data_IF_658508473215
#
_entry.id   IF_658508473215
#
_cell.length_a   1.000
_cell.length_b   1.000
_cell.length_c   1.000
_cell.angle_alpha   90.00
_cell.angle_beta   90.00
_cell.angle_gamma   90.00
#
_symmetry.space_group_name_H-M   'P 1'
#
loop_
_entity.id
_entity.type
_entity.pdbx_description
1 polymer ?
#
# COMPACT_ATOMS: atom_id res chain seq x y z
N UNK A 1 59.65 -21.39 -24.24
CA UNK A 1 60.19 -19.62 -24.52
C UNK A 1 59.04 -19.04 -25.88
N UNK A 2 57.83 -18.96 -25.82
CA UNK A 2 56.96 -17.73 -26.80
C UNK A 2 56.39 -17.35 -26.09
N UNK A 3 56.32 -15.73 -26.19
CA UNK A 3 55.65 -14.50 -25.65
C UNK A 3 54.60 -14.42 -26.16
N UNK A 4 53.02 -14.28 -25.91
CA UNK A 4 51.84 -13.72 -25.65
C UNK A 4 51.43 -12.46 -25.10
N UNK A 5 51.05 -11.41 -26.13
CA UNK A 5 51.19 -9.89 -25.79
C UNK A 5 49.71 -9.70 -25.07
N UNK A 6 49.92 -8.70 -23.62
CA UNK A 6 49.32 -7.90 -23.24
C UNK A 6 48.50 -6.51 -24.57
N UNK A 7 47.15 -7.26 -24.53
CA UNK A 7 46.16 -5.69 -25.64
C UNK A 7 45.63 -4.68 -24.23
N UNK A 8 46.14 -3.95 -24.12
CA UNK A 8 45.38 -2.52 -23.14
C UNK A 8 44.23 -2.25 -23.83
N UNK A 9 43.04 -2.48 -23.25
CA UNK A 9 41.73 -1.64 -23.35
C UNK A 9 41.98 -0.36 -23.23
N UNK A 10 41.24 0.76 -24.01
CA UNK A 10 41.28 2.16 -23.35
C UNK A 10 39.28 2.26 -23.92
N UNK A 11 39.38 2.83 -22.50
CA UNK A 11 37.93 3.21 -22.00
C UNK A 11 37.73 5.14 -22.43
N UNK A 12 36.91 5.07 -23.05
CA UNK A 12 36.27 6.36 -23.89
C UNK A 12 35.38 6.68 -23.05
N UNK A 13 35.47 7.94 -22.16
CA UNK A 13 33.78 8.22 -21.38
C UNK A 13 33.31 9.54 -22.54
N UNK A 14 32.18 9.50 -22.93
CA UNK A 14 31.60 10.61 -23.51
C UNK A 14 30.58 11.47 -22.58
N UNK A 15 30.95 12.71 -22.17
CA UNK A 15 30.17 13.52 -21.34
C UNK A 15 29.14 13.93 -22.16
N UNK A 16 28.05 13.85 -22.51
CA UNK A 16 26.45 14.73 -22.94
C UNK A 16 26.11 15.89 -22.38
N UNK A 17 26.70 16.55 -22.80
CA UNK A 17 26.04 17.99 -22.25
C UNK A 17 24.86 18.99 -22.84
N UNK A 18 23.47 18.53 -22.17
CA UNK A 18 22.40 19.27 -23.06
C UNK A 18 22.38 20.67 -22.79
N UNK A 19 21.92 21.56 -23.94
CA UNK A 19 21.63 22.79 -24.13
C UNK A 19 20.19 22.98 -23.46
N UNK A 20 19.50 23.62 -22.92
CA UNK A 20 18.54 24.55 -23.04
C UNK A 20 18.39 25.41 -23.77
N UNK A 21 17.18 25.09 -24.15
CA UNK A 21 16.45 26.26 -25.34
C UNK A 21 15.35 27.15 -24.69
N UNK A 22 15.50 28.64 -24.49
CA UNK A 22 14.74 29.57 -24.20
C UNK A 22 13.44 29.86 -25.49
N UNK A 23 12.22 29.79 -24.97
CA UNK A 23 11.62 30.03 -26.22
C UNK A 23 11.32 31.95 -25.96
N UNK A 24 11.24 32.56 -27.05
CA UNK A 24 10.78 33.78 -27.24
C UNK A 24 9.59 34.18 -27.12
N UNK A 25 9.18 35.37 -26.75
CA UNK A 25 7.93 36.04 -26.63
C UNK A 25 7.62 36.78 -27.53
N UNK A 26 5.89 36.31 -27.19
CA UNK A 26 5.52 36.89 -28.45
C UNK A 26 4.19 38.03 -27.64
N UNK A 27 4.47 39.46 -28.44
CA UNK A 27 3.79 40.43 -28.15
C UNK A 27 2.26 40.84 -27.87
N UNK A 28 1.93 41.37 -26.95
CA UNK A 28 0.20 41.40 -26.19
C UNK A 28 -0.48 43.21 -27.27
N UNK A 29 -0.39 43.27 -28.56
CA UNK A 29 -1.28 44.57 -29.15
C UNK A 29 -2.38 44.64 -29.15
N UNK A 30 -2.88 44.85 -28.09
CA UNK A 30 -4.14 45.81 -28.25
C UNK A 30 -5.57 44.81 -29.23
N UNK A 31 -6.19 44.70 -28.12
CA UNK A 31 -7.63 44.74 -28.78
C UNK A 31 -9.06 45.22 -27.86
N UNK A 32 -10.15 46.25 -28.48
CA UNK A 32 -10.56 47.39 -27.83
C UNK A 32 -11.67 46.95 -26.71
N UNK A 33 -12.09 47.59 -26.10
CA UNK A 33 -13.02 47.08 -24.59
C UNK A 33 -14.07 47.82 -25.08
N UNK A 34 -15.50 46.84 -25.68
CA UNK A 34 -16.47 47.56 -25.90
C UNK A 34 -17.52 46.48 -25.95
N UNK A 35 -18.46 45.55 -25.15
CA UNK A 35 -19.52 45.11 -24.50
C UNK A 35 -19.87 44.69 -23.22
N UNK A 36 -20.27 45.53 -21.64
CA UNK A 36 -20.83 44.93 -21.18
C UNK A 36 -22.25 44.28 -21.26
N UNK A 37 -22.43 42.44 -20.62
CA UNK A 37 -23.38 42.07 -19.97
C UNK A 37 -23.12 42.06 -18.70
N UNK A 38 -23.67 41.72 -17.74
CA UNK A 38 -23.59 41.46 -16.49
C UNK A 38 -24.04 39.93 -16.58
N UNK A 39 -23.00 38.98 -16.06
CA UNK A 39 -23.26 37.87 -15.99
C UNK A 39 -23.59 37.74 -14.45
N UNK A 40 -24.70 37.08 -13.71
CA UNK A 40 -24.48 37.25 -11.91
C UNK A 40 -23.09 35.91 -11.69
N UNK A 41 -22.20 36.84 -10.51
CA UNK A 41 -21.35 36.47 -9.56
C UNK A 41 -20.82 35.58 -9.52
N UNK A 42 -19.96 34.75 -10.12
CA UNK A 42 -19.24 33.47 -9.68
C UNK A 42 -19.43 33.75 -7.77
N UNK A 43 -20.11 32.24 -7.53
CA UNK A 43 -19.59 31.47 -6.49
C UNK A 43 -18.32 31.57 -6.47
N UNK A 44 -17.80 32.01 -5.68
CA UNK A 44 -15.86 32.34 -5.36
C UNK A 44 -15.58 30.49 -4.91
N UNK A 45 -15.65 29.35 -5.39
CA UNK A 45 -15.14 28.20 -5.55
C UNK A 45 -13.90 28.65 -4.73
N UNK A 46 -13.71 28.78 -3.79
CA UNK A 46 -12.50 28.44 -3.20
C UNK A 46 -11.59 26.90 -3.16
N UNK A 47 -11.12 26.76 -4.22
CA UNK A 47 -10.09 26.25 -4.59
C UNK A 47 -9.12 26.71 -4.12
N UNK A 48 -8.83 26.19 -2.83
CA UNK A 48 -7.41 26.18 -2.36
C UNK A 48 -6.93 24.94 -2.83
N UNK A 49 -6.75 24.40 -3.28
CA UNK A 49 -6.32 23.38 -4.20
C UNK A 49 -4.36 23.40 -4.89
N UNK A 50 -3.98 24.61 -4.03
CA UNK A 50 -2.26 24.59 -4.79
C UNK A 50 -1.67 23.82 -3.45
N UNK A 51 -2.14 22.73 -2.74
CA UNK A 51 -1.06 21.82 -2.64
C UNK A 51 -0.38 20.46 -3.52
N UNK A 52 0.76 20.30 -3.42
CA UNK A 52 0.75 18.81 -4.06
C UNK A 52 -0.41 17.35 -3.48
N UNK A 53 -1.47 17.01 -4.46
CA UNK A 53 -1.92 16.36 -4.44
C UNK A 53 -1.47 14.71 -5.18
N UNK A 54 -0.26 14.78 -4.23
CA UNK A 54 0.59 13.10 -4.87
C UNK A 54 -0.61 12.42 -4.56
N UNK A 55 -1.07 11.51 -4.97
CA UNK A 55 -1.17 9.94 -4.52
C UNK A 55 -0.15 8.85 -4.59
N UNK A 56 1.01 9.50 -3.95
CA UNK A 56 2.18 8.78 -4.10
C UNK A 56 2.07 7.64 -2.95
N UNK A 57 1.55 6.79 -3.59
CA UNK A 57 1.97 5.27 -2.94
C UNK A 57 1.15 5.25 -1.52
N UNK A 58 0.02 4.22 -1.72
CA UNK A 58 -0.80 3.82 -0.61
C UNK A 58 -0.60 3.63 1.07
N UNK A 59 0.62 3.14 0.83
CA UNK A 59 1.21 2.94 2.55
C UNK A 59 1.67 4.38 2.75
N UNK A 60 2.47 4.86 2.08
CA UNK A 60 3.20 6.56 2.22
C UNK A 60 1.41 7.24 2.70
N UNK A 61 0.70 7.36 1.88
CA UNK A 61 -0.73 7.85 2.20
C UNK A 61 -1.32 7.69 4.05
N UNK A 62 -1.29 6.22 3.78
CA UNK A 62 -1.80 5.95 5.23
C UNK A 62 -0.44 6.30 6.58
N UNK A 63 1.03 6.17 6.20
CA UNK A 63 1.80 6.41 6.91
C UNK A 63 1.41 8.28 7.68
N UNK A 64 1.28 8.88 6.38
CA UNK A 64 1.04 10.15 6.45
C UNK A 64 -0.11 10.65 6.95
N UNK A 65 -0.77 9.90 6.87
CA UNK A 65 -2.20 9.90 7.39
C UNK A 65 -1.99 10.02 9.07
N UNK A 66 -1.32 8.73 9.42
CA UNK A 66 -1.26 8.41 10.82
C UNK A 66 -0.31 9.54 11.80
N UNK A 67 0.70 9.96 10.98
CA UNK A 67 1.65 11.05 11.73
C UNK A 67 1.05 12.42 11.62
N UNK A 68 0.03 12.91 10.54
CA UNK A 68 -0.85 13.91 11.25
C UNK A 68 -2.14 13.77 12.24
N UNK A 69 -2.44 12.36 12.42
CA UNK A 69 -3.12 12.59 13.70
C UNK A 69 -2.08 12.43 14.79
N UNK A 70 -0.92 11.75 15.02
CA UNK A 70 0.08 11.89 16.10
C UNK A 70 0.53 13.45 16.23
N UNK A 71 1.06 14.38 15.16
CA UNK A 71 1.13 15.69 15.44
C UNK A 71 0.09 16.59 15.98
N UNK A 72 -1.14 16.62 15.55
CA UNK A 72 -2.11 16.88 16.06
C UNK A 72 -2.75 17.04 17.47
N UNK A 73 -2.52 15.61 18.07
CA UNK A 73 -3.17 15.06 19.71
C UNK A 73 -1.60 15.99 20.17
N UNK A 74 -2.23 16.71 20.95
CA UNK A 74 -1.20 17.27 22.27
C UNK A 74 -1.13 15.91 23.41
N UNK A 75 -2.02 15.26 23.64
CA UNK A 75 -1.80 13.89 24.46
C UNK A 75 -0.85 12.90 23.78
N UNK A 76 -0.27 12.60 22.41
CA UNK A 76 0.61 11.70 21.85
C UNK A 76 1.92 11.41 22.69
N UNK A 77 2.08 10.31 22.83
CA UNK A 77 3.15 10.01 24.29
C UNK A 77 4.55 9.89 23.10
N UNK A 78 5.10 10.45 22.80
CA UNK A 78 6.01 10.86 21.54
C UNK A 78 7.27 9.57 22.58
N UNK A 79 7.44 8.90 23.41
CA UNK A 79 8.01 8.14 23.89
C UNK A 79 8.05 6.33 23.56
N UNK A 80 6.38 6.22 23.03
CA UNK A 80 5.83 5.08 22.69
C UNK A 80 5.33 4.92 21.10
N UNK A 81 5.66 5.95 20.26
CA UNK A 81 5.03 5.89 18.74
C UNK A 81 6.38 5.16 18.21
N UNK A 82 5.63 4.39 17.77
CA UNK A 82 6.59 3.32 16.55
C UNK A 82 5.56 3.64 15.37
N UNK A 83 6.52 3.93 14.19
CA UNK A 83 6.36 4.64 12.94
C UNK A 83 6.44 3.23 12.25
N UNK A 84 7.68 2.40 12.26
CA UNK A 84 8.46 1.30 11.93
C UNK A 84 7.70 0.37 11.98
N UNK A 85 6.66 -0.11 13.51
CA UNK A 85 6.00 -1.42 13.40
C UNK A 85 4.38 -0.91 12.19
N UNK A 86 4.28 0.14 12.31
CA UNK A 86 3.10 0.85 10.84
C UNK A 86 4.01 0.29 10.10
N UNK A 87 4.86 0.56 9.12
CA UNK A 87 5.46 0.24 7.65
C UNK A 87 5.86 -1.18 7.90
N UNK A 88 6.30 -2.04 9.06
CA UNK A 88 5.94 -3.19 8.74
C UNK A 88 4.86 -3.85 8.57
N UNK A 89 3.80 -3.50 9.07
CA UNK A 89 2.49 -4.25 8.84
C UNK A 89 1.94 -3.86 7.33
N UNK A 90 2.37 -2.42 7.05
CA UNK A 90 1.84 -2.10 5.46
C UNK A 90 2.80 -2.66 4.70
N UNK A 91 3.91 -3.49 5.06
CA UNK A 91 4.67 -4.34 4.47
C UNK A 91 4.18 -5.87 4.19
N UNK A 92 3.78 -6.21 5.08
CA UNK A 92 2.78 -7.41 5.11
C UNK A 92 1.55 -7.48 4.77
N UNK A 93 1.10 -6.55 4.77
CA UNK A 93 -0.38 -6.16 3.76
C UNK A 93 -0.23 -6.48 2.44
N UNK A 94 0.98 -5.28 1.87
CA UNK A 94 1.67 -5.64 0.49
C UNK A 94 1.82 -7.28 0.08
N UNK A 95 2.59 -7.97 0.85
CA UNK A 95 3.50 -9.53 0.70
C UNK A 95 1.89 -10.58 0.20
N UNK A 96 1.16 -9.76 1.17
CA UNK A 96 0.21 -11.01 1.39
C UNK A 96 -1.18 -10.70 0.49
N UNK A 97 -1.17 -9.20 0.11
CA UNK A 97 -1.83 -8.61 -1.09
C UNK A 97 -1.58 -9.06 -2.36
N UNK A 98 -0.29 -8.81 -2.57
CA UNK A 98 -0.12 -8.47 -4.33
C UNK A 98 1.19 -9.82 -4.58
N UNK A 99 1.79 -10.14 -3.22
CA UNK A 99 3.20 -11.48 -4.21
C UNK A 99 2.98 -12.40 -3.42
N UNK A 100 2.00 -12.88 -2.52
CA UNK A 100 0.94 -14.12 -2.08
C UNK A 100 0.45 -15.08 -3.49
N UNK A 101 1.34 -16.37 -3.66
CA UNK A 101 0.29 -17.28 -4.25
C UNK A 101 -0.59 -17.75 -3.64
N UNK A 102 -1.78 -17.95 -4.08
CA UNK A 102 -3.17 -18.66 -3.44
C UNK A 102 -3.90 -20.07 -4.29
N UNK A 103 -3.70 -21.07 -3.75
CA UNK A 103 -4.51 -22.18 -4.25
C UNK A 103 -5.76 -22.22 -3.46
N UNK A 104 -7.02 -22.49 -4.07
CA UNK A 104 -8.19 -22.59 -3.36
C UNK A 104 -8.23 -24.26 -3.68
N UNK A 105 -8.81 -24.48 -2.39
CA UNK A 105 -9.04 -25.81 -2.21
C UNK A 105 -10.95 -25.86 -2.00
N UNK A 106 -11.47 -26.14 -2.55
CA UNK A 106 -13.06 -26.41 -2.46
C UNK A 106 -13.26 -27.40 -1.09
N UNK A 107 -14.00 -27.23 -0.27
CA UNK A 107 -14.36 -28.11 1.27
C UNK A 107 -16.09 -27.96 1.25
N UNK A 108 -16.27 -29.10 2.06
CA UNK A 108 -17.83 -29.39 2.14
C UNK A 108 -17.99 -27.99 3.36
N UNK A 109 -19.10 -27.00 3.16
CA UNK A 109 -19.54 -26.07 3.86
C UNK A 109 -18.26 -25.02 2.93
N UNK A 110 -17.49 -24.73 2.78
CA UNK A 110 -16.35 -23.42 2.45
C UNK A 110 -15.03 -23.57 1.45
N UNK A 111 -14.18 -23.21 1.62
CA UNK A 111 -13.08 -23.01 0.95
C UNK A 111 -11.54 -23.63 2.07
N UNK A 112 -10.57 -23.82 1.63
CA UNK A 112 -9.27 -23.63 2.34
C UNK A 112 -8.30 -22.83 1.00
N UNK A 113 -7.45 -22.58 1.56
CA UNK A 113 -6.99 -21.20 0.79
C UNK A 113 -5.20 -21.51 1.38
N UNK A 114 -4.64 -21.62 0.27
CA UNK A 114 -3.11 -22.03 0.34
C UNK A 114 -2.61 -21.11 0.03
N UNK A 115 -1.77 -20.21 1.23
CA UNK A 115 -1.17 -19.10 0.33
C UNK A 115 -0.03 -19.28 0.82
N UNK A 116 1.04 -19.46 -0.48
CA UNK A 116 2.15 -19.40 -0.08
C UNK A 116 3.50 -18.31 -1.09
N UNK A 117 4.65 -18.79 -0.52
CA UNK A 117 5.29 -17.98 -1.58
C UNK A 117 6.91 -18.48 -1.61
N UNK A 118 7.51 -18.28 -2.53
CA UNK A 118 9.27 -18.97 -2.96
C UNK A 118 9.92 -17.56 -1.66
N UNK A 119 9.75 -16.56 -2.09
CA UNK A 119 10.39 -15.63 -0.83
C UNK A 119 10.00 -15.95 0.66
N UNK A 120 11.15 -16.06 1.26
CA UNK A 120 10.94 -15.99 2.70
C UNK A 120 10.59 -15.00 3.41
N UNK A 121 10.34 -14.09 2.85
CA UNK A 121 10.02 -12.98 3.67
C UNK A 121 8.12 -12.28 3.09
N UNK A 122 8.24 -13.10 2.48
CA UNK A 122 6.96 -12.74 1.85
C UNK A 122 6.06 -14.41 2.66
N UNK A 123 6.35 -15.29 2.60
CA UNK A 123 6.31 -16.25 3.10
C UNK A 123 6.03 -16.00 5.20
N UNK A 124 7.10 -14.90 5.34
CA UNK A 124 6.93 -14.69 6.51
C UNK A 124 5.74 -13.76 6.97
N UNK A 125 5.45 -12.79 6.10
CA UNK A 125 4.46 -12.06 6.29
C UNK A 125 2.96 -12.63 5.66
N UNK A 126 2.94 -13.98 5.14
CA UNK A 126 1.90 -14.65 4.84
C UNK A 126 1.46 -15.09 6.63
N UNK A 127 2.46 -16.00 7.15
CA UNK A 127 1.90 -16.51 8.43
C UNK A 127 1.87 -15.76 9.62
N UNK A 128 2.27 -14.70 9.95
CA UNK A 128 1.60 -13.29 10.73
C UNK A 128 0.44 -12.79 10.42
N UNK A 129 0.14 -12.70 9.10
CA UNK A 129 -1.28 -11.85 8.84
C UNK A 129 -2.10 -12.76 8.75
N UNK A 130 -2.06 -14.09 8.29
CA UNK A 130 -3.23 -15.24 8.21
C UNK A 130 -3.41 -15.85 9.74
N UNK A 131 -2.69 -16.08 10.55
CA UNK A 131 -2.95 -16.66 11.85
C UNK A 131 -3.24 -15.18 12.75
N UNK A 132 -2.86 -14.10 12.74
CA UNK A 132 -3.29 -12.53 12.95
C UNK A 132 -5.20 -12.45 12.82
N UNK A 133 -5.14 -12.95 11.26
CA UNK A 133 -6.74 -12.18 10.77
C UNK A 133 -7.55 -13.30 11.16
N UNK A 134 -7.10 -14.82 11.59
CA UNK A 134 -8.45 -16.05 11.83
C UNK A 134 -8.33 -15.79 13.51
N UNK A 135 -7.43 -15.55 14.22
CA UNK A 135 -7.60 -15.07 15.65
C UNK A 135 -8.34 -14.06 15.72
N UNK A 136 -8.68 -13.16 15.44
CA UNK A 136 -9.08 -11.68 15.31
C UNK A 136 -10.80 -12.08 14.64
N UNK A 137 -11.00 -12.58 13.31
CA UNK A 137 -12.15 -12.60 12.76
C UNK A 137 -12.87 -13.85 12.66
N UNK A 138 -12.79 -15.05 13.70
CA UNK A 138 -13.44 -16.35 13.36
C UNK A 138 -14.69 -16.15 13.97
N UNK A 139 -15.82 -16.64 13.73
CA UNK A 139 -17.06 -16.19 14.59
C UNK A 139 -17.53 -14.82 13.67
N UNK A 140 -17.13 -13.86 12.63
CA UNK A 140 -17.32 -12.54 11.93
C UNK A 140 -18.18 -13.13 10.95
N UNK A 141 -19.25 -12.40 10.69
CA UNK A 141 -20.03 -13.13 9.56
C UNK A 141 -20.72 -14.30 9.34
N UNK A 142 -20.53 -15.23 10.80
CA UNK A 142 -21.21 -16.40 11.05
C UNK A 142 -20.42 -17.63 10.61
N UNK A 143 -18.85 -16.73 9.83
CA UNK A 143 -18.12 -18.14 9.63
C UNK A 143 -17.12 -18.61 10.68
N UNK A 144 -16.69 -19.52 10.49
CA UNK A 144 -15.66 -20.44 11.44
C UNK A 144 -14.22 -20.72 10.66
N UNK A 145 -13.38 -19.82 11.19
CA UNK A 145 -12.38 -19.37 10.66
C UNK A 145 -10.99 -20.31 11.60
N UNK A 146 -10.21 -20.73 10.17
CA UNK A 146 -8.89 -21.61 11.07
C UNK A 146 -7.73 -21.76 10.46
N UNK A 147 -6.31 -21.57 11.14
CA UNK A 147 -5.25 -21.34 10.34
C UNK A 147 -3.86 -22.49 10.72
N UNK A 148 -3.92 -22.62 9.30
CA UNK A 148 -2.54 -23.39 9.54
C UNK A 148 -1.18 -23.51 9.21
N UNK A 149 -0.09 -23.29 9.64
CA UNK A 149 1.31 -23.34 8.89
C UNK A 149 1.24 -24.94 7.79
N UNK A 150 1.73 -23.83 6.90
CA UNK A 150 2.14 -25.17 5.66
C UNK A 150 3.61 -25.43 5.22
N UNK A 151 4.43 -25.87 3.80
CA UNK A 151 5.79 -25.17 3.64
C UNK A 151 5.00 -24.51 2.97
N UNK A 152 6.20 -22.93 2.94
CA UNK A 152 5.82 -22.07 1.99
C UNK A 152 4.79 -21.01 2.77
N UNK A 153 4.22 -21.20 3.65
CA UNK A 153 3.50 -19.71 3.85
C UNK A 153 2.25 -20.76 5.40
N UNK A 154 1.05 -20.08 4.75
CA UNK A 154 0.01 -20.83 5.92
C UNK A 154 -0.87 -20.98 5.33
N UNK A 155 -2.36 -21.94 5.84
CA UNK A 155 -3.26 -22.55 5.20
C UNK A 155 -4.47 -21.43 5.77
N UNK A 156 -5.51 -20.57 5.36
CA UNK A 156 -6.60 -20.40 5.58
C UNK A 156 -7.87 -21.19 5.57
N UNK A 157 -8.72 -21.83 6.43
CA UNK A 157 -9.74 -22.82 6.29
C UNK A 157 -11.07 -21.65 6.82
N UNK A 158 -12.30 -21.75 5.86
CA UNK A 158 -13.13 -21.22 6.02
C UNK A 158 -14.19 -22.14 5.70
N UNK A 159 -15.59 -22.26 6.99
CA UNK A 159 -16.56 -22.88 6.93
C UNK A 159 -17.47 -21.98 6.88
N UNK A 160 -18.82 -22.07 6.52
CA UNK A 160 -20.25 -21.27 6.22
C UNK A 160 -20.39 -21.18 5.18
N UNK A 161 -21.14 -19.98 4.76
CA UNK A 161 -21.77 -19.18 3.76
C UNK A 161 -20.84 -19.85 2.31
N UNK A 162 -20.88 -21.44 2.08
CA UNK A 162 -19.97 -21.82 0.93
C UNK A 162 -19.36 -20.75 -0.43
N UNK A 163 -20.59 -20.45 -1.05
CA UNK A 163 -21.15 -19.29 -1.93
C UNK A 163 -19.92 -18.32 -1.67
N UNK A 164 -20.66 -17.40 -0.41
CA UNK A 164 -19.63 -15.91 -0.41
C UNK A 164 -18.48 -16.24 0.12
N UNK A 165 -17.93 -17.22 0.77
CA UNK A 165 -16.60 -17.46 0.89
C UNK A 165 -15.35 -18.42 -0.43
N UNK A 166 -16.15 -18.73 -1.48
CA UNK A 166 -15.33 -19.22 -2.19
C UNK A 166 -15.29 -18.20 -3.67
N UNK A 167 -16.86 -17.10 -3.47
CA UNK A 167 -16.43 -15.70 -4.38
C UNK A 167 -15.54 -14.94 -3.75
N UNK A 168 -15.58 -14.75 -2.26
CA UNK A 168 -14.23 -13.24 -1.66
C UNK A 168 -12.77 -13.82 -1.60
N UNK A 169 -12.64 -15.70 -1.91
CA UNK A 169 -11.28 -16.18 -2.09
C UNK A 169 -10.29 -15.68 -0.63
N UNK A 170 -9.23 -15.93 -1.07
CA UNK A 170 -8.37 -16.01 0.57
C UNK A 170 -7.85 -14.32 0.64
N UNK A 171 -7.73 -13.30 -0.31
CA UNK A 171 -7.71 -11.75 -0.09
C UNK A 171 -9.18 -10.92 0.23
N UNK A 172 -10.48 -11.52 -0.59
CA UNK A 172 -11.51 -11.01 0.17
C UNK A 172 -11.95 -11.39 1.71
N UNK A 173 -11.67 -12.63 1.93
CA UNK A 173 -11.45 -12.91 3.80
C UNK A 173 -10.60 -12.14 4.97
N UNK A 174 -9.39 -11.83 4.21
CA UNK A 174 -8.31 -11.32 4.65
C UNK A 174 -8.68 -9.72 4.71
N UNK A 175 -10.03 -8.94 4.26
CA UNK A 175 -10.52 -7.53 3.97
C UNK A 175 -11.30 -7.12 5.22
N UNK A 176 -12.53 -8.55 4.87
CA UNK A 176 -13.38 -8.54 5.57
C UNK A 176 -13.42 -7.82 7.13
N UNK A 177 -14.43 -7.13 7.84
CA UNK A 177 -14.17 -6.35 8.79
C UNK A 177 -13.98 -5.48 9.32
N UNK A 178 -13.31 -4.40 8.32
CA UNK A 178 -12.81 -2.97 8.39
C UNK A 178 -12.48 -2.23 9.50
N UNK A 179 -11.10 -2.49 10.42
CA UNK A 179 -10.61 -2.51 11.36
C UNK A 179 -9.27 -1.91 11.18
N UNK A 180 -8.65 -1.68 10.26
CA UNK A 180 -7.30 -1.35 9.40
C UNK A 180 -7.04 0.02 10.15
N UNK A 181 -7.61 0.75 9.87
CA UNK A 181 -7.54 2.05 10.25
C UNK A 181 -6.98 2.33 11.91
N UNK A 182 -8.02 1.78 12.76
CA UNK A 182 -8.09 1.79 14.06
C UNK A 182 -7.35 1.17 14.44
N UNK A 183 -6.72 -0.04 13.94
CA UNK A 183 -5.18 -1.13 14.18
C UNK A 183 -4.05 -0.30 13.56
N UNK A 184 -4.06 0.36 12.63
CA UNK A 184 -3.02 1.28 12.18
C UNK A 184 -2.68 2.35 12.98
N UNK A 185 -3.42 3.27 13.59
CA UNK A 185 -3.14 4.02 14.66
C UNK A 185 -2.91 3.43 16.24
N UNK A 186 -3.22 2.67 16.22
CA UNK A 186 -2.68 1.49 17.53
C UNK A 186 -1.40 1.27 16.88
N UNK A 187 -0.68 0.48 16.67
CA UNK A 187 0.23 0.50 15.89
C UNK A 187 1.11 1.52 16.06
N UNK A 188 1.21 2.33 15.21
CA UNK A 188 1.86 3.59 15.24
C UNK A 188 1.65 4.25 16.90
N UNK A 189 0.84 3.87 17.58
CA UNK A 189 0.91 4.12 19.38
C UNK A 189 1.96 3.45 19.73
N UNK A 190 2.59 1.91 19.50
CA UNK A 190 3.23 1.19 19.99
C UNK A 190 2.37 0.13 20.81
N UNK A 191 1.52 -0.19 20.13
CA UNK A 191 0.49 -0.82 20.85
C UNK A 191 0.53 -2.46 20.07
N UNK A 192 0.50 -3.44 21.14
CA UNK A 192 0.53 -4.83 20.54
C UNK A 192 -1.02 -5.52 20.12
N UNK A 193 -1.85 -5.18 19.16
CA UNK A 193 -3.31 -5.10 18.84
C UNK A 193 -3.36 -6.44 18.94
N UNK A 194 -2.18 -7.48 18.49
CA UNK A 194 -1.81 -9.06 18.27
C UNK A 194 -0.26 -9.15 18.58
#
# INVERSE_FOLDING_TARGET
MKIVSLAAAALFLAASMAAAQSHDGMNHDQMDHAAMSPHPADVMDTADGSGPTEGGQAAFAAIQEIVSILLADPATDWSQVDIEALRQHLIDMDNVTLRAEVTTEAIDGGARFLATSDDPVVTASIRRMTFAHVATMNGVEGWTLEAEEIPGGAALIATGDAAKIRALGYIGLMTVGAHHQAHHLALARGMQPH
#
